data_IF_317709235327
#
_entry.id   IF_317709235327
#
_cell.length_a   1.000
_cell.length_b   1.000
_cell.length_c   1.000
_cell.angle_alpha   90.00
_cell.angle_beta   90.00
_cell.angle_gamma   90.00
#
_symmetry.space_group_name_H-M   'P 1'
#
loop_
_entity.id
_entity.type
_entity.pdbx_description
1 polymer ?
#
# COMPACT_ATOMS: atom_id res chain seq x y z
N UNK A 1 3.06 8.13 -2.97
CA UNK A 1 4.24 7.91 -2.04
C UNK A 1 3.79 8.86 -0.66
N UNK A 2 3.13 9.79 -1.05
CA UNK A 2 2.70 10.50 0.17
C UNK A 2 1.75 10.04 1.06
N UNK A 3 1.12 9.27 0.39
CA UNK A 3 -0.06 8.43 1.77
C UNK A 3 0.98 7.73 3.04
N UNK A 4 1.74 6.82 2.30
CA UNK A 4 3.07 6.50 3.23
C UNK A 4 3.26 7.29 4.10
N UNK A 5 3.83 8.52 3.99
CA UNK A 5 4.09 9.60 4.89
C UNK A 5 2.92 9.61 5.90
N UNK A 6 1.48 9.67 5.48
CA UNK A 6 0.57 10.36 6.09
C UNK A 6 -0.39 9.04 7.05
N UNK A 7 0.81 8.26 7.17
CA UNK A 7 -0.12 6.61 7.89
C UNK A 7 0.17 6.47 9.50
N UNK A 8 -1.47 7.05 9.72
CA UNK A 8 -0.98 6.65 11.25
C UNK A 8 -0.45 5.78 12.18
N UNK A 9 -0.26 5.65 13.47
CA UNK A 9 0.28 4.38 14.35
C UNK A 9 -0.86 3.57 14.59
N UNK A 10 -0.56 2.29 14.95
CA UNK A 10 -1.35 1.44 15.15
C UNK A 10 -2.13 1.37 16.39
N UNK A 11 -3.67 1.69 16.27
CA UNK A 11 -4.87 1.95 17.41
C UNK A 11 -4.56 0.58 18.27
N UNK A 12 -4.98 0.52 19.50
CA UNK A 12 -5.08 -0.21 20.57
C UNK A 12 -5.43 -1.45 20.30
N UNK A 13 -6.31 -1.40 19.07
CA UNK A 13 -6.93 -2.83 18.44
C UNK A 13 -6.32 -3.59 17.47
N UNK A 14 -5.15 -2.91 17.28
CA UNK A 14 -4.23 -3.92 16.80
C UNK A 14 -2.81 -3.92 17.21
N UNK A 15 -2.63 -3.55 18.32
CA UNK A 15 -1.26 -3.50 18.63
C UNK A 15 -1.25 -5.21 19.32
N UNK A 16 0.00 -5.25 19.61
CA UNK A 16 0.44 -6.24 20.34
C UNK A 16 0.13 -7.67 19.61
N UNK A 17 -0.41 -7.88 18.54
CA UNK A 17 -0.47 -9.04 17.35
C UNK A 17 0.81 -9.32 16.70
N UNK A 18 1.34 -10.59 16.28
CA UNK A 18 2.12 -11.54 15.28
C UNK A 18 1.45 -10.18 13.67
N UNK A 19 2.18 -10.58 12.83
CA UNK A 19 2.19 -10.25 11.48
C UNK A 19 1.61 -10.84 10.61
N UNK A 20 0.65 -11.69 11.09
CA UNK A 20 -0.59 -12.70 10.58
C UNK A 20 -1.91 -12.33 11.40
N UNK A 21 -1.73 -12.59 12.33
CA UNK A 21 -2.95 -11.78 13.33
C UNK A 21 -2.88 -10.24 12.98
N UNK A 22 -2.42 -9.53 12.63
CA UNK A 22 -2.59 -8.21 12.38
C UNK A 22 -3.30 -7.85 11.20
N UNK A 23 -2.50 -8.83 10.02
CA UNK A 23 -2.67 -8.51 8.89
C UNK A 23 -4.40 -8.99 8.69
N UNK A 24 -4.64 -10.50 9.09
CA UNK A 24 -6.16 -10.86 9.23
C UNK A 24 -7.02 -9.94 9.91
N UNK A 25 -6.76 -9.50 10.68
CA UNK A 25 -7.65 -8.24 11.36
C UNK A 25 -7.43 -6.78 10.54
N UNK A 26 -6.79 -6.91 10.01
CA UNK A 26 -7.32 -5.79 9.65
C UNK A 26 -8.21 -5.70 8.24
N UNK A 27 -7.66 -6.96 7.38
CA UNK A 27 -8.20 -7.56 6.50
C UNK A 27 -10.21 -7.79 6.47
N UNK A 28 -10.22 -8.45 7.22
CA UNK A 28 -11.41 -9.25 8.16
C UNK A 28 -12.05 -8.23 8.15
N UNK A 29 -11.44 -6.37 8.68
CA UNK A 29 -12.46 -5.52 9.47
C UNK A 29 -12.47 -4.74 7.88
N UNK A 30 -11.46 -4.41 6.97
CA UNK A 30 -11.40 -3.87 5.63
C UNK A 30 -12.48 -4.31 5.09
N UNK A 31 -12.90 -5.95 5.14
CA UNK A 31 -13.82 -6.67 4.42
C UNK A 31 -15.23 -6.71 5.28
N UNK A 32 -15.66 -6.31 6.44
CA UNK A 32 -16.74 -6.08 7.23
C UNK A 32 -17.95 -5.55 7.01
N UNK A 33 -17.82 -4.50 5.78
CA UNK A 33 -18.79 -3.51 5.01
C UNK A 33 -20.02 -4.54 4.00
N UNK A 34 -20.18 -5.51 5.17
CA UNK A 34 -21.55 -6.07 5.15
C UNK A 34 -22.55 -5.56 5.69
N UNK A 35 -23.23 -5.29 4.71
CA UNK A 35 -25.01 -4.68 5.36
C UNK A 35 -25.93 -5.34 6.48
N UNK A 36 -25.58 -6.46 6.41
CA UNK A 36 -26.12 -7.41 7.21
C UNK A 36 -25.87 -7.58 8.79
N UNK A 37 -24.95 -6.85 9.03
CA UNK A 37 -23.81 -7.08 10.73
C UNK A 37 -24.42 -5.59 11.30
N UNK A 38 -24.96 -4.81 10.71
CA UNK A 38 -24.81 -3.75 11.92
C UNK A 38 -23.33 -3.03 12.24
N UNK A 39 -22.56 -3.63 11.63
CA UNK A 39 -20.94 -3.14 12.57
C UNK A 39 -20.34 -2.88 11.55
N UNK A 40 -20.01 -1.92 10.78
CA UNK A 40 -18.81 -1.45 9.99
C UNK A 40 -17.58 -0.81 10.57
N UNK A 41 -16.85 -1.96 10.74
CA UNK A 41 -15.51 -1.93 11.39
C UNK A 41 -14.35 -1.64 9.87
N UNK A 42 -14.72 -1.21 8.87
CA UNK A 42 -13.73 -1.23 7.37
C UNK A 42 -13.20 0.67 7.89
N UNK A 43 -13.90 1.16 8.52
CA UNK A 43 -13.42 2.50 9.08
C UNK A 43 -12.30 2.94 9.70
N UNK A 44 -12.08 1.58 10.83
CA UNK A 44 -11.34 1.17 11.57
C UNK A 44 -9.59 0.68 10.53
N UNK A 45 -9.86 0.10 10.10
CA UNK A 45 -9.12 -0.49 9.11
C UNK A 45 -8.34 0.38 7.60
N UNK A 46 -9.38 1.09 7.47
CA UNK A 46 -8.99 1.96 5.79
C UNK A 46 -8.08 3.32 5.90
N UNK A 47 -7.62 3.68 7.31
CA UNK A 47 -6.28 4.24 7.47
C UNK A 47 -5.23 3.63 6.90
N UNK A 48 -5.05 2.06 7.23
CA UNK A 48 -3.71 1.64 7.02
C UNK A 48 -4.10 1.05 5.63
N UNK A 49 -5.36 0.57 5.07
CA UNK A 49 -4.54 0.36 3.62
C UNK A 49 -4.18 1.26 2.65
N UNK A 50 -3.58 0.62 1.62
CA UNK A 50 -2.56 1.27 0.67
C UNK A 50 -3.14 0.53 -0.63
N UNK A 51 -3.67 1.16 -1.57
CA UNK A 51 -3.86 1.04 -3.01
C UNK A 51 -2.50 1.80 -3.65
N UNK A 52 -1.65 0.77 -4.09
CA UNK A 52 -0.92 0.99 -4.98
C UNK A 52 -0.85 0.75 -6.98
N UNK A 53 -2.39 0.98 -7.26
CA UNK A 53 -2.30 1.10 -8.09
C UNK A 53 -2.24 -0.05 -9.11
N UNK A 54 -2.65 -0.10 -10.03
CA UNK A 54 -3.18 -1.39 -10.96
C UNK A 54 -2.23 -2.79 -11.22
N UNK A 55 -1.11 -2.45 -11.23
CA UNK A 55 -0.11 -2.83 -11.62
C UNK A 55 0.01 -4.21 -10.18
N UNK A 56 -0.23 -3.52 -8.75
CA UNK A 56 -0.80 -4.39 -7.49
C UNK A 56 -2.05 -4.50 -7.19
N UNK A 57 -2.77 -4.78 -7.93
CA UNK A 57 -4.18 -4.93 -7.42
C UNK A 57 -4.59 -6.47 -6.76
N UNK A 58 -3.56 -7.28 -7.45
CA UNK A 58 -3.06 -8.84 -6.93
C UNK A 58 -2.79 -9.17 -5.15
N UNK A 59 -2.52 -7.66 -4.70
CA UNK A 59 -1.96 -7.38 -3.12
C UNK A 59 -3.09 -6.90 -2.55
N UNK A 60 -3.28 -7.55 -1.27
CA UNK A 60 -3.54 -6.32 -0.11
C UNK A 60 -2.74 -5.85 0.77
N UNK A 61 -2.24 -4.64 1.03
CA UNK A 61 -1.48 -3.97 1.62
C UNK A 61 -1.76 -2.92 2.39
N UNK A 62 -1.03 -3.42 3.77
CA UNK A 62 -1.50 -1.77 4.77
C UNK A 62 0.10 -1.72 4.98
N UNK A 63 -0.45 -0.40 5.43
CA UNK A 63 0.97 0.41 6.10
C UNK A 63 0.81 1.03 7.36
N UNK A 64 1.64 1.24 7.89
CA UNK A 64 1.44 2.19 9.40
C UNK A 64 2.56 2.68 9.99
N UNK A 65 2.47 3.64 10.79
CA UNK A 65 3.46 4.30 11.08
C UNK A 65 4.29 3.43 12.91
N UNK A 66 5.30 2.98 12.39
CA UNK A 66 5.82 2.47 14.08
C UNK A 66 6.32 3.32 14.64
N UNK A 67 7.00 4.23 14.36
CA UNK A 67 7.35 5.19 15.64
C UNK A 67 7.59 6.77 14.29
N UNK A 68 8.68 8.13 15.18
CA UNK A 68 8.40 9.11 14.32
C UNK A 68 9.80 8.59 12.61
N UNK A 69 10.50 8.06 13.17
CA UNK A 69 11.71 7.64 12.22
C UNK A 69 10.53 6.45 10.86
N UNK A 70 10.43 5.38 11.36
CA UNK A 70 9.87 4.22 10.26
C UNK A 70 8.90 4.02 10.72
N UNK A 71 8.23 3.79 9.60
CA UNK A 71 7.03 2.73 8.77
C UNK A 71 7.02 1.01 9.09
N UNK A 72 6.04 0.82 8.51
CA UNK A 72 6.02 -0.38 8.41
C UNK A 72 5.11 -1.20 7.22
N UNK A 73 5.11 -2.13 5.80
CA UNK A 73 4.45 -2.09 4.98
C UNK A 73 3.87 -3.95 5.55
N UNK A 74 2.88 -4.35 5.66
CA UNK A 74 2.49 -5.50 5.42
C UNK A 74 1.86 -5.78 3.61
N UNK A 75 1.88 -7.17 3.46
CA UNK A 75 1.42 -7.36 2.07
C UNK A 75 1.06 -8.87 2.45
N UNK A 76 0.15 -9.38 1.15
CA UNK A 76 -0.05 -10.90 1.21
C UNK A 76 -0.69 -10.95 -0.57
N UNK A 77 -0.36 -11.74 -1.30
CA UNK A 77 -0.78 -11.88 -2.74
C UNK A 77 -2.49 -12.08 -2.29
N UNK A 78 -3.79 -11.53 -3.11
CA UNK A 78 -4.83 -11.96 -3.23
C UNK A 78 -5.02 -11.94 -5.08
N UNK A 79 -5.79 -13.22 -4.74
CA UNK A 79 -6.12 -13.48 -6.47
C UNK A 79 -6.20 -14.88 -6.58
N UNK A 80 -7.42 -15.67 -7.19
CA UNK A 80 -7.82 -16.59 -7.42
C UNK A 80 -6.48 -17.48 -8.17
N UNK A 81 -5.37 -18.41 -8.16
CA UNK A 81 -4.78 -18.98 -9.28
C UNK A 81 -5.07 -19.10 -10.53
N UNK A 82 -6.09 -18.83 -11.22
CA UNK A 82 -6.51 -18.68 -12.33
C UNK A 82 -5.97 -17.01 -12.75
N UNK A 83 -6.29 -16.28 -11.95
CA UNK A 83 -6.77 -14.86 -12.96
C UNK A 83 -4.98 -14.17 -12.60
N UNK A 84 -4.20 -15.21 -11.49
CA UNK A 84 -2.42 -14.47 -11.46
C UNK A 84 -2.04 -14.64 -12.82
N UNK A 85 -1.26 -13.46 -12.38
CA UNK A 85 0.19 -13.63 -13.65
C UNK A 85 1.20 -14.73 -13.15
N UNK A 86 1.07 -15.61 -14.65
CA UNK A 86 1.81 -16.75 -14.47
C UNK A 86 3.26 -16.89 -13.95
N UNK A 87 3.81 -15.61 -13.42
CA UNK A 87 4.94 -15.26 -12.50
C UNK A 87 4.51 -15.53 -10.96
N UNK A 88 3.38 -15.01 -11.15
CA UNK A 88 2.92 -15.30 -9.76
C UNK A 88 2.57 -16.37 -9.19
N UNK A 89 2.32 -17.11 -9.57
CA UNK A 89 1.12 -18.57 -9.49
C UNK A 89 1.72 -19.41 -8.42
N UNK A 90 3.20 -19.34 -8.23
CA UNK A 90 3.77 -20.17 -7.83
C UNK A 90 4.59 -19.11 -6.35
N UNK A 91 4.27 -17.66 -6.48
CA UNK A 91 4.26 -16.88 -4.96
C UNK A 91 3.99 -17.61 -3.88
N UNK A 92 4.51 -17.44 -3.07
CA UNK A 92 4.01 -17.67 -1.55
C UNK A 92 2.94 -16.36 -1.17
N UNK A 93 2.26 -16.91 -0.87
CA UNK A 93 0.78 -16.58 -0.39
C UNK A 93 0.64 -16.26 0.97
N UNK A 94 2.08 -16.21 1.80
CA UNK A 94 2.26 -15.69 3.31
C UNK A 94 2.11 -14.32 3.47
N UNK A 95 1.66 -13.99 4.94
CA UNK A 95 1.98 -12.14 5.02
C UNK A 95 3.48 -12.00 5.39
N UNK A 96 3.77 -10.94 4.18
CA UNK A 96 5.00 -10.34 4.43
C UNK A 96 5.23 -9.32 5.30
N UNK A 97 5.71 -8.90 5.71
CA UNK A 97 6.24 -7.51 6.32
C UNK A 97 7.60 -6.91 6.09
N UNK A 98 7.62 -5.69 5.85
CA UNK A 98 9.59 -5.05 6.00
C UNK A 98 8.94 -3.79 6.57
N UNK A 99 9.85 -3.27 7.41
CA UNK A 99 10.41 -1.58 7.83
C UNK A 99 11.12 -0.91 6.29
N UNK A 100 10.68 0.24 6.57
CA UNK A 100 11.25 1.94 5.59
C UNK A 100 11.35 2.87 6.92
N UNK A 101 12.31 3.75 6.53
CA UNK A 101 12.23 5.05 7.17
C UNK A 101 11.96 5.73 6.27
N UNK A 102 11.51 7.05 7.12
CA UNK A 102 10.62 7.99 6.08
C UNK A 102 11.95 8.85 5.64
N UNK A 103 13.15 9.10 6.17
CA UNK A 103 14.13 9.59 5.15
C UNK A 103 14.11 9.13 3.77
N UNK A 104 14.45 7.81 3.97
CA UNK A 104 14.81 7.29 2.69
C UNK A 104 13.35 7.30 1.86
N UNK A 105 12.43 7.34 2.02
CA UNK A 105 11.04 7.12 1.67
C UNK A 105 11.06 8.71 1.06
N UNK A 106 11.39 9.60 1.41
CA UNK A 106 11.34 10.95 1.40
C UNK A 106 12.40 11.29 0.21
N UNK A 107 13.51 10.83 0.03
CA UNK A 107 14.67 10.74 -0.96
C UNK A 107 13.81 10.03 -2.36
N UNK A 108 13.35 8.48 -2.07
CA UNK A 108 12.61 7.88 -3.34
C UNK A 108 10.99 9.08 -3.85
N UNK A 109 10.34 9.26 -2.91
CA UNK A 109 9.79 10.30 -3.82
C UNK A 109 10.16 11.43 -4.47
N UNK A 110 11.50 12.00 -3.65
CA UNK A 110 12.04 13.36 -4.49
C UNK A 110 12.72 13.00 -5.91
N UNK A 111 13.35 11.51 -6.22
CA UNK A 111 13.68 11.24 -7.06
C UNK A 111 12.81 10.54 -8.20
N UNK A 112 11.78 9.99 -7.51
CA UNK A 112 10.26 9.66 -8.65
C UNK A 112 9.87 10.64 -9.21
N UNK A 113 9.97 11.80 -8.77
CA UNK A 113 9.37 13.38 -8.58
C UNK A 113 10.00 14.09 -9.75
N UNK A 114 11.41 13.68 -9.86
CA UNK A 114 12.32 14.60 -10.66
C UNK A 114 12.38 13.42 -12.11
N UNK A 115 12.29 12.04 -12.09
CA UNK A 115 11.95 11.08 -13.28
C UNK A 115 11.21 11.67 -14.10
N UNK A 116 9.57 11.81 -13.36
CA UNK A 116 8.29 12.24 -13.70
C UNK A 116 8.36 13.64 -14.40
N UNK A 117 9.01 14.50 -14.11
CA UNK A 117 9.55 16.19 -14.66
C UNK A 117 10.02 15.96 -15.56
N UNK A 118 11.22 15.07 -16.24
CA UNK A 118 11.98 14.94 -16.59
C UNK A 118 10.92 14.52 -17.77
N UNK A 119 10.37 13.44 -17.73
CA UNK A 119 9.51 12.69 -19.22
C UNK A 119 8.38 13.59 -19.11
N UNK A 120 8.01 14.90 -18.18
CA UNK A 120 7.08 15.43 -18.89
C UNK A 120 7.42 17.07 -19.56
N UNK A 121 8.92 16.68 -19.50
CA UNK A 121 9.49 18.50 -20.20
C UNK A 121 9.35 17.97 -21.82
N UNK A 122 9.10 18.57 -22.38
CA UNK A 122 8.97 18.29 -24.42
C UNK A 122 10.67 18.88 -24.11
N UNK A 123 11.26 17.68 -24.86
CA UNK A 123 12.83 17.64 -24.86
C UNK A 123 13.18 18.93 -26.14
N UNK A 124 14.44 19.18 -26.22
CA UNK A 124 14.72 20.69 -26.71
C UNK A 124 14.54 20.56 -28.24
N UNK A 125 13.91 19.66 -28.76
CA UNK A 125 12.95 19.42 -29.95
C UNK A 125 11.86 19.22 -30.46
N UNK A 126 10.65 19.84 -29.11
CA UNK A 126 9.80 20.10 -29.24
C UNK A 126 9.04 21.23 -29.71
N UNK A 127 9.28 21.49 -30.92
CA UNK A 127 8.24 22.24 -31.79
C UNK A 127 6.63 22.28 -31.36
N UNK A 128 5.65 23.62 -30.88
CA UNK A 128 4.71 23.91 -30.13
C UNK A 128 4.08 23.17 -31.91
N UNK A 129 2.98 22.50 -31.89
CA UNK A 129 1.89 21.83 -33.43
C UNK A 129 0.90 22.85 -33.08
N UNK A 130 0.99 24.38 -33.57
CA UNK A 130 -0.16 24.74 -33.41
C UNK A 130 -0.95 24.30 -34.37
N UNK A 131 -1.96 24.27 -34.35
CA UNK A 131 -3.23 24.19 -35.12
C UNK A 131 -4.58 24.54 -34.20
#
# INVERSE_FOLDING_TARGET
MQDLQKKPRLTDRYRGTDKHRLFHALYDDLCSYDEEDGKDFSEAAWPYNLTCGTLFDCYSVFAYRQDDEQGRILWRLEGDEENLFNDLKHASRDVHVAAFSYERLSVLASEFENVLREAGTPGPYGRPAGL
#
